data_IF_724046232237
#
_entry.id   IF_724046232237
#
_cell.length_a   1.000
_cell.length_b   1.000
_cell.length_c   1.000
_cell.angle_alpha   90.00
_cell.angle_beta   90.00
_cell.angle_gamma   90.00
#
_symmetry.space_group_name_H-M   'P 1'
#
loop_
_entity.id
_entity.type
_entity.pdbx_description
1 polymer ?
#
# COMPACT_ATOMS: atom_id res chain seq x y z
N UNK A 1 0.71 -17.25 -10.73
CA UNK A 1 0.13 -16.22 -10.51
C UNK A 1 -0.83 -15.34 -9.90
N UNK A 2 -1.00 -14.04 -9.41
CA UNK A 2 -2.23 -13.68 -8.57
C UNK A 2 -3.12 -13.97 -9.22
N UNK A 3 -4.38 -14.23 -8.49
CA UNK A 3 -6.17 -14.17 -9.56
C UNK A 3 -5.92 -13.00 -10.51
N UNK A 4 -6.47 -12.89 -11.12
CA UNK A 4 -6.74 -12.39 -12.42
C UNK A 4 -7.96 -11.16 -12.00
N UNK A 5 -8.23 -11.28 -10.75
CA UNK A 5 -9.53 -10.43 -9.97
C UNK A 5 -8.87 -9.17 -9.06
N UNK A 6 -7.95 -9.03 -8.80
CA UNK A 6 -6.86 -8.05 -7.50
C UNK A 6 -6.89 -7.29 -8.39
N UNK A 7 -7.92 -6.14 -8.46
CA UNK A 7 -7.89 -4.95 -8.56
C UNK A 7 -7.19 -3.96 -8.43
N UNK A 8 -6.90 -4.15 -6.98
CA UNK A 8 -6.40 -3.32 -5.60
C UNK A 8 -5.37 -4.17 -5.06
N UNK A 9 -4.13 -3.48 -5.02
CA UNK A 9 -3.28 -3.94 -4.45
C UNK A 9 -2.61 -3.32 -3.21
N UNK A 10 -2.38 -3.67 -1.80
CA UNK A 10 -2.07 -2.76 -0.70
C UNK A 10 -0.44 -3.07 -0.28
N UNK A 11 0.40 -1.86 0.08
CA UNK A 11 1.71 -1.70 0.49
C UNK A 11 1.86 -1.02 1.80
N UNK A 12 2.32 -1.34 2.87
CA UNK A 12 2.49 -0.78 4.04
C UNK A 12 3.32 -0.96 5.05
N UNK A 13 4.24 -0.98 6.14
CA UNK A 13 4.76 -0.94 6.75
C UNK A 13 4.28 -1.99 7.60
N UNK A 14 4.62 -3.58 8.18
CA UNK A 14 4.17 -4.24 8.79
C UNK A 14 3.72 -4.23 10.65
N UNK A 15 4.73 -3.13 10.72
CA UNK A 15 5.13 -2.74 12.16
C UNK A 15 5.27 -1.14 12.43
N UNK A 16 4.83 -0.68 13.20
CA UNK A 16 5.12 1.07 13.52
C UNK A 16 5.14 0.90 15.02
N UNK A 17 5.96 1.74 15.50
CA UNK A 17 6.63 2.20 16.64
C UNK A 17 5.20 3.40 17.24
N UNK A 18 4.74 3.00 18.38
CA UNK A 18 3.88 3.55 19.12
C UNK A 18 4.55 5.28 19.26
N UNK A 19 3.88 5.62 18.96
CA UNK A 19 4.35 7.13 19.58
C UNK A 19 5.20 7.85 18.68
N UNK A 20 5.92 7.10 17.37
CA UNK A 20 7.04 7.67 16.27
C UNK A 20 6.87 8.20 15.46
N UNK A 21 6.46 9.46 14.65
CA UNK A 21 6.07 9.66 13.88
C UNK A 21 7.16 8.71 12.43
N UNK A 22 6.16 9.02 11.26
CA UNK A 22 7.09 8.05 10.63
C UNK A 22 7.24 8.91 9.26
N UNK A 23 7.64 8.78 7.98
CA UNK A 23 7.57 9.08 6.29
C UNK A 23 6.96 7.88 5.75
N UNK A 24 6.69 6.87 6.62
CA UNK A 24 5.88 5.85 5.88
C UNK A 24 4.96 5.74 5.94
N UNK A 25 3.63 5.00 4.86
CA UNK A 25 2.61 5.39 4.56
C UNK A 25 1.38 3.86 3.87
N UNK A 26 0.36 4.07 3.75
CA UNK A 26 -0.32 3.23 3.17
C UNK A 26 -0.63 3.37 1.77
N UNK A 27 0.37 2.76 1.24
CA UNK A 27 0.00 3.17 -0.31
C UNK A 27 -1.15 2.11 -1.07
N UNK A 28 -2.04 2.25 -2.07
CA UNK A 28 -3.28 1.49 -3.11
C UNK A 28 -2.10 1.56 -4.54
N UNK A 29 -1.77 0.35 -4.79
CA UNK A 29 -1.96 0.59 -6.57
C UNK A 29 -3.31 -0.43 -6.97
N UNK A 30 -3.85 1.00 -7.16
CA UNK A 30 -5.79 0.64 -7.98
C UNK A 30 -5.36 0.11 -10.12
N UNK A 31 -5.20 -0.79 -10.46
CA UNK A 31 -4.28 -1.26 -11.26
C UNK A 31 -5.49 -1.00 -12.50
N UNK A 32 -6.29 -0.58 -12.69
CA UNK A 32 -7.71 0.02 -13.43
C UNK A 32 -7.78 1.35 -13.09
N UNK A 33 -7.17 2.24 -11.85
CA UNK A 33 -7.50 3.18 -11.71
C UNK A 33 -6.75 5.16 -12.50
N UNK A 34 -7.35 6.10 -12.44
CA UNK A 34 -7.69 6.83 -13.04
C UNK A 34 -7.04 7.84 -12.10
N UNK A 35 -6.51 9.01 -12.17
CA UNK A 35 -6.02 10.17 -11.67
C UNK A 35 -7.20 10.69 -10.76
N UNK A 36 -8.31 10.98 -11.60
CA UNK A 36 -9.74 11.58 -10.62
C UNK A 36 -10.28 10.66 -9.99
N UNK A 37 -10.38 9.23 -9.68
CA UNK A 37 -11.16 8.47 -8.89
C UNK A 37 -11.20 8.64 -6.98
N UNK A 38 -11.90 8.31 -6.97
CA UNK A 38 -11.63 8.31 -5.53
C UNK A 38 -11.30 7.40 -4.87
N UNK A 39 -10.29 7.09 -4.10
CA UNK A 39 -9.58 6.23 -2.90
C UNK A 39 -9.74 6.85 -1.96
N UNK A 40 -9.96 5.58 -0.48
CA UNK A 40 -10.46 6.70 0.54
C UNK A 40 -9.54 5.47 1.47
N UNK A 41 -9.36 5.34 2.56
CA UNK A 41 -9.19 4.66 3.33
C UNK A 41 -9.32 4.30 5.15
N UNK A 42 -9.73 3.22 5.89
CA UNK A 42 -10.09 3.79 7.11
C UNK A 42 -9.03 2.57 8.18
N UNK A 43 -8.74 2.98 9.16
CA UNK A 43 -8.50 1.94 10.26
C UNK A 43 -8.99 1.65 11.25
N UNK A 44 -9.20 0.29 11.38
CA UNK A 44 -10.02 -0.39 12.12
C UNK A 44 -11.79 0.12 11.53
N UNK A 45 -12.50 0.40 12.89
CA UNK A 45 -13.90 1.01 12.25
C UNK A 45 -13.91 2.42 12.39
N UNK A 46 -13.11 3.44 12.28
CA UNK A 46 -12.23 4.60 12.17
C UNK A 46 -13.55 4.99 10.89
N UNK A 47 -13.34 6.53 10.89
CA UNK A 47 -13.82 7.55 9.79
C UNK A 47 -12.81 7.02 8.32
N UNK A 48 -13.10 6.81 7.46
CA UNK A 48 -13.12 7.07 6.18
C UNK A 48 -12.16 8.35 5.81
N UNK A 49 -11.02 8.28 5.30
CA UNK A 49 -10.46 9.35 4.71
C UNK A 49 -9.82 9.29 3.40
N UNK A 50 -9.92 10.20 2.77
CA UNK A 50 -9.67 10.10 1.20
C UNK A 50 -7.75 9.43 1.46
N UNK A 51 -7.40 9.27 -0.02
CA UNK A 51 -5.73 8.79 -0.27
C UNK A 51 -5.82 9.63 -1.40
N UNK A 52 -4.17 10.15 -1.06
CA UNK A 52 -3.54 11.62 -2.37
C UNK A 52 -3.10 10.53 -3.14
N UNK A 53 -3.57 11.30 -4.81
CA UNK A 53 -2.98 10.31 -5.57
C UNK A 53 -1.25 10.91 -5.48
N UNK A 54 -0.55 9.90 -6.00
CA UNK A 54 1.17 10.23 -6.34
C UNK A 54 1.80 9.75 -7.50
N UNK A 55 2.05 10.49 -8.51
CA UNK A 55 3.30 9.75 -9.30
C UNK A 55 4.55 9.63 -8.45
N UNK A 56 4.79 8.37 -8.11
CA UNK A 56 5.60 7.31 -7.55
C UNK A 56 6.21 5.91 -8.24
N UNK A 57 7.06 5.88 -7.99
CA UNK A 57 7.55 4.22 -8.24
C UNK A 57 6.71 3.53 -7.18
N UNK A 58 5.79 2.19 -7.57
CA UNK A 58 5.77 1.51 -6.43
C UNK A 58 6.68 1.00 -5.62
N UNK A 59 6.15 0.99 -4.61
CA UNK A 59 7.49 0.08 -3.06
C UNK A 59 6.94 -0.74 -3.26
N UNK A 60 5.88 -1.69 -3.57
CA UNK A 60 5.99 -3.23 -3.28
C UNK A 60 7.03 -3.82 -4.58
N UNK A 61 6.60 -3.00 -5.87
CA UNK A 61 7.74 -3.27 -6.85
C UNK A 61 8.77 -3.29 -6.68
N UNK A 62 9.49 -2.12 -5.82
CA UNK A 62 10.32 -1.19 -5.58
C UNK A 62 11.15 -2.36 -4.91
N UNK A 63 10.37 -2.90 -3.58
CA UNK A 63 10.75 -3.97 -2.64
C UNK A 63 11.01 -5.34 -3.53
N UNK A 64 10.57 -5.43 -4.63
CA UNK A 64 10.72 -6.75 -5.12
C UNK A 64 11.78 -6.95 -6.12
N UNK A 65 12.50 -5.88 -6.34
CA UNK A 65 13.42 -5.44 -7.52
C UNK A 65 14.76 -5.60 -6.77
N UNK A 66 14.93 -5.25 -5.27
CA UNK A 66 15.70 -5.47 -4.16
C UNK A 66 16.13 -6.40 -3.76
N UNK A 67 14.64 -7.38 -3.91
CA UNK A 67 15.09 -8.74 -3.43
C UNK A 67 16.18 -9.70 -4.82
N UNK A 68 15.65 -9.02 -5.73
CA UNK A 68 16.71 -9.98 -6.85
C UNK A 68 18.26 -9.23 -7.08
N UNK A 69 18.48 -7.99 -6.47
CA UNK A 69 19.47 -7.45 -6.41
C UNK A 69 20.59 -7.82 -5.21
N UNK A 70 20.05 -8.02 -4.07
CA UNK A 70 20.30 -8.36 -3.02
C UNK A 70 20.56 -10.12 -2.29
N UNK A 71 20.04 -10.57 -3.58
CA UNK A 71 20.28 -12.22 -3.05
C UNK A 71 21.65 -12.60 -3.82
N UNK A 72 21.91 -13.74 -2.53
CA UNK A 72 23.20 -14.51 -2.90
C UNK A 72 23.02 -15.50 -3.49
N UNK A 73 21.93 -16.05 -3.78
CA UNK A 73 21.50 -17.60 -4.67
C UNK A 73 21.15 -16.57 -6.03
N UNK A 74 21.62 -17.41 -7.11
CA UNK A 74 20.80 -17.19 -8.33
C UNK A 74 19.03 -17.27 -8.47
N UNK A 75 18.74 -16.72 -8.46
CA UNK A 75 16.95 -16.38 -8.50
C UNK A 75 16.40 -17.06 -9.81
N UNK A 76 15.40 -18.03 -10.21
CA UNK A 76 14.98 -18.33 -11.70
C UNK A 76 14.46 -17.09 -12.05
N UNK A 77 15.05 -17.26 -13.34
CA UNK A 77 13.86 -16.08 -14.61
C UNK A 77 15.46 -15.09 -14.40
N UNK A 78 14.82 -14.01 -15.09
CA UNK A 78 15.67 -12.51 -15.55
C UNK A 78 14.60 -11.48 -14.63
N UNK A 79 16.02 -10.84 -14.12
CA UNK A 79 15.45 -9.49 -13.24
C UNK A 79 14.51 -8.97 -13.97
N UNK A 80 13.11 -8.35 -13.77
CA UNK A 80 12.44 -7.35 -14.32
C UNK A 80 13.58 -5.93 -14.45
N UNK A 81 13.05 -5.31 -15.26
CA UNK A 81 13.18 -3.67 -15.20
C UNK A 81 13.05 -2.91 -14.02
N UNK A 82 14.25 -2.05 -13.99
CA UNK A 82 13.73 -0.91 -13.31
C UNK A 82 12.43 -0.33 -13.01
N UNK A 83 12.04 0.07 -11.88
CA UNK A 83 10.66 0.79 -10.89
C UNK A 83 10.45 2.14 -12.27
N UNK A 84 9.74 2.31 -12.86
CA UNK A 84 8.98 3.46 -13.54
C UNK A 84 7.93 4.10 -12.53
N UNK A 85 7.63 5.76 -12.94
CA UNK A 85 6.90 6.29 -11.85
C UNK A 85 5.48 5.92 -12.02
N UNK A 86 4.53 5.35 -11.19
CA UNK A 86 2.90 4.88 -11.30
C UNK A 86 2.26 6.11 -11.62
N UNK A 87 1.42 5.70 -12.66
CA UNK A 87 -0.05 6.76 -12.06
C UNK A 87 -1.03 6.25 -11.66
N UNK A 88 -1.13 5.09 -10.88
CA UNK A 88 -2.25 4.06 -10.68
C UNK A 88 -1.91 3.95 -8.86
N UNK A 89 -0.97 5.00 -8.23
CA UNK A 89 -0.82 4.76 -6.80
C UNK A 89 -1.44 6.07 -6.18
N UNK A 90 -1.92 5.36 -4.99
CA UNK A 90 -2.67 6.55 -3.87
C UNK A 90 -1.66 5.97 -2.75
N UNK A 91 -1.53 7.51 -1.83
CA UNK A 91 -1.21 7.07 -0.66
C UNK A 91 -1.60 7.83 0.53
N UNK A 92 -2.14 7.45 1.43
CA UNK A 92 -2.55 7.65 2.92
C UNK A 92 -1.50 7.71 4.21
N UNK A 93 -1.68 8.25 4.82
CA UNK A 93 -1.03 8.31 6.37
C UNK A 93 -0.96 6.95 6.88
N UNK A 94 -0.07 6.30 7.75
CA UNK A 94 -0.02 5.09 8.51
C UNK A 94 -0.16 5.74 10.26
N UNK A 95 -1.34 5.18 10.90
CA UNK A 95 -1.11 6.11 12.03
C UNK A 95 -0.38 5.13 13.30
N UNK A 96 0.12 5.91 14.36
CA UNK A 96 1.46 5.71 15.09
C UNK A 96 0.79 6.18 16.20
N UNK A 97 -0.39 6.97 16.71
CA UNK A 97 -1.02 6.86 17.84
C UNK A 97 -2.38 6.03 18.47
N UNK A 98 -2.67 4.75 18.02
CA UNK A 98 -3.59 3.85 18.29
C UNK A 98 -2.61 3.01 19.61
N UNK A 99 -3.49 2.28 20.09
CA UNK A 99 -3.31 1.40 21.05
C UNK A 99 -1.73 0.41 20.36
N UNK A 100 -1.07 -0.24 21.21
CA UNK A 100 -0.48 -1.09 20.73
C UNK A 100 -1.38 -2.01 20.79
N UNK A 101 -1.10 -3.08 19.20
CA UNK A 101 -1.92 -4.09 18.66
C UNK A 101 -1.53 -3.84 17.07
N UNK A 102 -2.62 -4.96 16.94
CA UNK A 102 -2.83 -5.47 15.25
C UNK A 102 -4.08 -4.43 14.75
N UNK A 103 -3.93 -3.96 14.03
CA UNK A 103 -5.11 -3.21 13.33
C UNK A 103 -5.13 -3.33 11.97
N UNK A 104 -6.98 -3.15 11.49
CA UNK A 104 -7.24 -3.49 10.38
C UNK A 104 -6.98 -2.19 9.49
N UNK A 105 -6.74 -2.09 8.39
CA UNK A 105 -6.31 -1.38 6.65
C UNK A 105 -7.43 -1.52 6.36
N UNK A 106 -8.32 -0.46 5.86
CA UNK A 106 -9.66 -1.33 4.81
C UNK A 106 -9.06 -0.24 3.90
N UNK A 107 -9.29 -0.42 2.66
CA UNK A 107 -9.37 0.91 1.14
C UNK A 107 -10.02 0.50 0.52
N UNK A 108 -10.89 1.51 -0.33
CA UNK A 108 -11.60 1.41 -1.18
C UNK A 108 -11.41 2.21 -1.83
N UNK A 109 -11.57 1.91 -3.16
CA UNK A 109 -11.66 2.81 -4.56
C UNK A 109 -13.01 2.40 -5.18
N UNK A 110 -13.27 3.80 -5.68
CA UNK A 110 -14.41 3.96 -6.43
C UNK A 110 -13.81 4.95 -7.92
N UNK A 111 -14.35 3.68 -8.88
CA UNK A 111 -13.92 4.41 -10.06
C UNK A 111 -15.00 5.74 -10.47
N UNK A 112 -14.70 6.60 -12.04
CA UNK A 112 -15.46 7.48 -12.74
C UNK A 112 -16.84 6.87 -12.91
N UNK A 113 -17.19 5.49 -13.21
CA UNK A 113 -18.40 4.79 -13.53
C UNK A 113 -19.21 4.29 -11.91
N UNK A 114 -18.88 4.58 -10.80
CA UNK A 114 -19.32 4.42 -9.60
C UNK A 114 -18.92 2.86 -9.43
N UNK A 115 -17.97 1.73 -9.95
CA UNK A 115 -17.77 0.68 -9.50
C UNK A 115 -16.94 0.60 -8.30
N UNK A 116 -16.96 -0.37 -7.04
CA UNK A 116 -16.09 0.07 -6.04
C UNK A 116 -15.61 -1.22 -5.87
N UNK A 117 -13.88 -0.87 -5.65
CA UNK A 117 -13.17 -2.17 -4.96
C UNK A 117 -12.87 -2.29 -3.98
N UNK A 118 -12.79 -3.02 -2.72
CA UNK A 118 -12.44 -2.73 -1.54
C UNK A 118 -11.07 -3.88 -1.54
N UNK A 119 -10.05 -3.52 -0.54
CA UNK A 119 -9.31 -4.54 -0.07
C UNK A 119 -9.01 -3.68 0.94
N UNK A 120 -8.18 -5.17 2.26
CA UNK A 120 -7.79 -5.10 3.23
C UNK A 120 -6.24 -5.52 3.71
N UNK A 121 -5.80 -5.69 4.94
CA UNK A 121 -4.73 -5.38 5.18
C UNK A 121 -4.84 -5.70 6.38
N UNK A 122 -3.50 -5.58 7.76
CA UNK A 122 -3.17 -5.33 8.39
C UNK A 122 -1.51 -4.77 8.91
N UNK A 123 -1.65 -3.90 10.20
CA UNK A 123 -0.39 -3.42 10.67
C UNK A 123 -0.32 -3.77 12.04
N UNK A 124 0.56 -3.99 12.39
CA UNK A 124 1.10 -3.57 14.02
C UNK A 124 1.61 -2.25 14.69
N UNK A 125 0.79 -1.82 15.54
CA UNK A 125 1.72 -1.10 16.33
C UNK A 125 2.15 -1.32 17.58
N UNK A 126 3.92 -1.27 18.31
CA UNK A 126 4.33 -1.88 19.18
C UNK A 126 5.11 -0.89 19.91
N UNK A 127 5.38 -0.52 21.42
CA UNK A 127 5.70 -0.24 22.07
C UNK A 127 6.98 0.31 21.50
N UNK A 128 8.18 1.63 21.16
CA UNK A 128 9.26 1.74 21.05
C UNK A 128 10.35 1.04 21.76
N UNK A 129 11.36 0.47 21.39
CA UNK A 129 12.37 0.23 21.88
C UNK A 129 13.35 1.52 22.71
#
# INVERSE_FOLDING_TARGET
GQPKDVQLKLFHPKVVARGRGTQSGIFANFFMGYKDDRVEYRIDDGAWKPMSHVEAPDPDFVGSLYRWDTTDELMPGRRPSNAVISTHLWRGDIPANLPVGEHRIEVRATDLFGRTFIQQSTYRLVDPL
#
